data_IF_065299917949
#
_entry.id   IF_065299917949
#
_cell.length_a   1.000
_cell.length_b   1.000
_cell.length_c   1.000
_cell.angle_alpha   90.00
_cell.angle_beta   90.00
_cell.angle_gamma   90.00
#
_symmetry.space_group_name_H-M   'P 1'
#
loop_
_entity.id
_entity.type
_entity.pdbx_description
1 polymer ?
#
# COMPACT_ATOMS: atom_id res chain seq x y z
N UNK A 1 -16.10 23.62 -22.77
CA UNK A 1 -14.92 23.11 -22.16
C UNK A 1 -15.50 22.18 -21.08
N UNK A 2 -15.14 20.52 -21.54
CA UNK A 2 -15.45 19.34 -20.61
C UNK A 2 -14.38 20.03 -19.18
N UNK A 3 -15.15 20.00 -17.76
CA UNK A 3 -14.63 19.87 -16.98
C UNK A 3 -13.40 18.84 -16.76
N UNK A 4 -12.40 18.70 -16.33
CA UNK A 4 -11.39 17.68 -16.13
C UNK A 4 -12.06 17.39 -15.04
N UNK A 5 -11.66 15.66 -15.04
CA UNK A 5 -12.66 14.80 -13.86
C UNK A 5 -11.67 13.85 -13.56
N UNK A 6 -10.69 13.51 -12.33
CA UNK A 6 -10.18 12.16 -12.01
C UNK A 6 -11.09 11.06 -11.56
N UNK A 7 -11.24 9.50 -12.17
CA UNK A 7 -11.94 8.58 -12.05
C UNK A 7 -10.97 7.79 -11.60
N UNK A 8 -11.67 6.68 -10.77
CA UNK A 8 -11.22 5.76 -9.98
C UNK A 8 -12.17 4.32 -10.24
N UNK A 9 -11.56 2.95 -10.18
CA UNK A 9 -12.91 2.15 -10.71
C UNK A 9 -12.22 0.71 -10.04
N UNK A 10 -13.02 0.53 -9.35
CA UNK A 10 -13.06 -1.21 -8.54
C UNK A 10 -13.42 -2.36 -9.62
N UNK A 11 -12.83 -3.11 -9.91
CA UNK A 11 -13.08 -4.49 -10.60
C UNK A 11 -13.25 -5.34 -9.53
N UNK A 12 -14.43 -6.12 -9.50
CA UNK A 12 -14.68 -7.34 -8.13
C UNK A 12 -14.27 -8.43 -9.67
N UNK A 13 -14.03 -10.03 -8.96
CA UNK A 13 -13.71 -11.07 -9.83
C UNK A 13 -15.10 -11.71 -10.03
N UNK A 14 -15.87 -11.37 -9.40
CA UNK A 14 -17.44 -11.41 -9.91
C UNK A 14 -17.88 -11.15 -11.60
N UNK A 15 -16.95 -9.97 -11.76
CA UNK A 15 -17.22 -8.92 -13.19
C UNK A 15 -18.29 -7.70 -12.72
N UNK A 16 -18.20 -7.40 -11.31
CA UNK A 16 -19.31 -6.23 -10.91
C UNK A 16 -17.80 -5.35 -10.89
N UNK A 17 -18.13 -4.21 -11.19
CA UNK A 17 -17.38 -2.82 -11.18
C UNK A 17 -18.24 -1.33 -10.46
N UNK A 18 -17.00 -1.10 -9.60
CA UNK A 18 -17.38 0.27 -9.09
C UNK A 18 -16.74 1.64 -8.94
N UNK A 19 -17.43 2.41 -9.58
CA UNK A 19 -16.16 3.84 -9.79
C UNK A 19 -17.14 4.75 -9.18
N UNK A 20 -15.96 5.70 -8.70
CA UNK A 20 -15.93 6.83 -8.16
C UNK A 20 -15.11 7.93 -8.81
N UNK A 21 -15.41 9.55 -8.95
CA UNK A 21 -14.90 10.35 -9.83
C UNK A 21 -15.14 11.96 -9.10
N UNK A 22 -13.68 12.58 -8.76
CA UNK A 22 -13.88 13.90 -8.68
C UNK A 22 -13.70 14.51 -9.27
N UNK A 23 -13.93 15.80 -9.17
CA UNK A 23 -13.96 17.25 -10.34
C UNK A 23 -12.95 17.91 -9.45
N UNK A 24 -12.01 18.51 -10.27
CA UNK A 24 -11.11 19.39 -9.73
C UNK A 24 -11.23 20.57 -9.94
N UNK A 25 -11.68 21.48 -8.87
CA UNK A 25 -12.31 22.72 -8.47
C UNK A 25 -11.12 24.09 -9.70
N UNK A 26 -11.44 24.88 -9.48
CA UNK A 26 -10.63 25.84 -9.90
C UNK A 26 -9.37 26.59 -9.57
N UNK A 27 -8.51 26.79 -10.40
CA UNK A 27 -7.37 26.51 -10.28
C UNK A 27 -6.32 25.63 -11.22
N UNK A 28 -6.46 25.55 -12.32
CA UNK A 28 -5.96 24.06 -12.79
C UNK A 28 -5.10 22.91 -12.57
N UNK A 29 -3.67 22.82 -12.68
CA UNK A 29 -2.74 21.77 -12.13
C UNK A 29 -3.05 22.00 -10.52
N UNK A 30 -3.17 22.92 -9.87
CA UNK A 30 -3.18 22.91 -8.33
C UNK A 30 -4.22 22.16 -7.75
N UNK A 31 -5.44 22.43 -8.01
CA UNK A 31 -6.47 21.76 -8.08
C UNK A 31 -6.73 20.47 -8.53
N UNK A 32 -6.12 20.23 -9.57
CA UNK A 32 -5.72 18.93 -10.42
C UNK A 32 -5.12 17.47 -9.06
N UNK A 33 -4.33 18.36 -8.17
CA UNK A 33 -3.24 17.77 -7.49
C UNK A 33 -3.83 17.31 -6.60
N UNK A 34 -5.11 18.13 -5.72
CA UNK A 34 -6.09 18.42 -4.78
C UNK A 34 -6.82 17.17 -4.90
N UNK A 35 -7.84 17.38 -6.10
CA UNK A 35 -8.12 16.11 -6.34
C UNK A 35 -7.40 14.74 -6.50
N UNK A 36 -6.46 14.34 -7.11
CA UNK A 36 -6.00 13.33 -7.06
C UNK A 36 -5.60 12.75 -5.95
N UNK A 37 -5.32 13.74 -4.69
CA UNK A 37 -4.43 13.20 -3.60
C UNK A 37 -6.31 12.76 -2.72
N UNK A 38 -7.30 13.73 -2.69
CA UNK A 38 -8.99 12.92 -2.06
C UNK A 38 -9.02 11.77 -2.92
N UNK A 39 -8.79 11.70 -4.72
CA UNK A 39 -9.55 10.10 -5.09
C UNK A 39 -8.52 9.31 -4.53
N UNK A 40 -7.02 9.04 -4.47
CA UNK A 40 -6.32 8.45 -3.79
C UNK A 40 -6.56 8.15 -1.89
N UNK A 41 -7.03 8.56 -1.55
CA UNK A 41 -7.56 8.85 -0.14
C UNK A 41 -8.66 8.04 0.38
N UNK A 42 -9.59 8.56 -0.65
CA UNK A 42 -11.15 7.27 -0.94
C UNK A 42 -10.51 6.09 -1.36
N UNK A 43 -9.80 5.86 -2.06
CA UNK A 43 -9.45 4.16 -2.95
C UNK A 43 -8.50 3.69 -1.70
N UNK A 44 -7.78 4.23 -1.27
CA UNK A 44 -7.09 4.02 0.05
C UNK A 44 -8.34 3.29 1.22
N UNK A 45 -9.42 4.12 1.51
CA UNK A 45 -10.13 3.53 2.50
C UNK A 45 -11.16 2.56 1.90
N UNK A 46 -11.72 2.86 0.84
CA UNK A 46 -12.58 1.66 0.11
C UNK A 46 -11.78 0.42 0.12
N UNK A 47 -10.38 0.52 -0.05
CA UNK A 47 -9.68 -0.55 -0.30
C UNK A 47 -9.52 -1.73 0.83
N UNK A 48 -9.36 -0.84 2.09
CA UNK A 48 -9.02 -0.88 3.79
C UNK A 48 -10.47 -1.88 4.15
N UNK A 49 -11.29 -1.10 3.97
CA UNK A 49 -13.03 -1.79 4.25
C UNK A 49 -13.19 -2.96 3.67
N UNK A 50 -12.47 -3.26 2.62
CA UNK A 50 -12.95 -4.54 1.64
C UNK A 50 -11.92 -5.52 2.19
N UNK A 51 -10.79 -5.32 2.51
CA UNK A 51 -9.93 -6.28 3.23
C UNK A 51 -10.26 -6.49 4.86
N UNK A 52 -10.77 -5.79 5.50
CA UNK A 52 -11.53 -5.56 7.38
C UNK A 52 -13.01 -6.41 6.62
N UNK A 53 -13.91 -6.57 5.73
CA UNK A 53 -14.84 -7.40 5.94
C UNK A 53 -13.75 -8.66 5.42
N UNK A 54 -13.13 -8.89 4.71
CA UNK A 54 -12.70 -10.17 4.39
C UNK A 54 -12.52 -10.73 5.71
N UNK A 55 -11.90 -9.89 6.46
CA UNK A 55 -10.82 -10.60 7.70
C UNK A 55 -11.73 -11.20 8.74
N UNK A 56 -12.94 -10.30 8.65
CA UNK A 56 -14.18 -10.27 9.49
C UNK A 56 -14.89 -11.96 8.79
N UNK A 57 -15.15 -11.86 7.95
CA UNK A 57 -15.36 -13.02 7.30
C UNK A 57 -14.84 -14.63 7.23
N UNK A 58 -13.39 -14.47 7.16
CA UNK A 58 -12.29 -15.47 7.39
C UNK A 58 -12.33 -16.47 8.63
N UNK A 59 -13.55 -15.08 9.59
CA UNK A 59 -13.38 -15.46 11.09
C UNK A 59 -11.97 -15.32 11.93
N UNK A 60 -12.50 -14.98 12.99
CA UNK A 60 -11.51 -14.53 14.22
C UNK A 60 -10.30 -15.52 14.20
N UNK A 61 -9.21 -16.35 13.11
CA UNK A 61 -8.28 -17.40 14.27
C UNK A 61 -7.22 -16.64 13.93
N UNK A 62 -7.01 -15.59 14.43
CA UNK A 62 -5.43 -14.82 15.15
C UNK A 62 -6.04 -14.54 16.14
N UNK A 63 -6.13 -15.58 16.91
CA UNK A 63 -5.33 -16.06 18.43
C UNK A 63 -4.48 -14.71 19.02
N UNK A 64 -5.32 -13.53 19.79
CA UNK A 64 -4.91 -12.38 20.39
C UNK A 64 -4.46 -13.12 22.27
N UNK A 65 -3.52 -13.68 21.64
CA UNK A 65 -2.70 -14.64 22.60
C UNK A 65 -1.02 -13.93 22.92
N UNK A 66 -1.30 -12.72 23.53
CA UNK A 66 0.18 -12.73 24.43
C UNK A 66 1.46 -12.08 23.95
N UNK A 67 2.29 -11.01 23.75
CA UNK A 67 2.75 -10.24 25.56
C UNK A 67 2.93 -9.00 25.04
N UNK A 68 2.63 -7.70 26.09
CA UNK A 68 3.06 -7.10 26.37
C UNK A 68 4.47 -6.74 26.68
N UNK A 69 5.96 -7.36 25.88
CA UNK A 69 7.10 -6.95 26.48
C UNK A 69 7.73 -5.48 26.04
N UNK A 70 6.90 -4.80 26.86
CA UNK A 70 7.64 -3.22 27.48
C UNK A 70 8.71 -4.52 28.30
N UNK A 71 9.82 -3.84 27.86
CA UNK A 71 10.99 -3.87 28.19
C UNK A 71 11.90 -2.53 27.51
N UNK A 72 12.34 -1.90 28.33
CA UNK A 72 13.03 -0.06 28.62
C UNK A 72 14.12 0.06 28.23
N UNK A 73 14.69 0.96 27.65
CA UNK A 73 16.04 1.80 26.98
C UNK A 73 17.59 0.66 28.04
N UNK A 74 18.17 0.54 26.89
CA UNK A 74 19.74 1.34 27.14
C UNK A 74 20.63 1.27 25.74
N UNK A 75 21.48 2.07 25.89
CA UNK A 75 23.02 1.57 25.52
C UNK A 75 23.35 1.15 24.35
N UNK A 76 24.30 2.56 23.92
CA UNK A 76 24.97 2.87 22.71
C UNK A 76 26.02 1.79 22.43
N UNK A 77 26.67 1.93 20.96
CA UNK A 77 27.83 1.38 20.43
C UNK A 77 28.80 0.27 19.47
N UNK A 78 28.57 0.44 18.33
CA UNK A 78 29.48 0.16 17.52
C UNK A 78 29.93 -1.28 17.14
N UNK A 79 30.03 -1.39 15.78
CA UNK A 79 30.74 -2.20 14.74
C UNK A 79 31.00 -3.67 14.48
N UNK A 80 30.92 -4.46 13.87
CA UNK A 80 31.21 -5.95 14.06
C UNK A 80 30.49 -6.51 12.88
N UNK A 81 31.36 -6.12 11.58
CA UNK A 81 31.52 -6.75 10.43
C UNK A 81 31.28 -8.13 9.93
N UNK A 82 30.24 -8.36 9.15
CA UNK A 82 30.34 -9.83 8.41
C UNK A 82 29.58 -9.70 7.38
N UNK A 83 29.57 -10.53 6.46
CA UNK A 83 28.74 -11.11 5.19
C UNK A 83 28.32 -10.21 4.00
N UNK A 84 29.10 -10.18 2.63
CA UNK A 84 29.07 -10.15 1.30
C UNK A 84 29.93 -10.65 0.62
N UNK A 85 29.50 -12.09 0.23
CA UNK A 85 30.08 -13.26 -0.04
C UNK A 85 29.38 -13.46 -0.93
N UNK A 86 29.73 -12.48 -2.05
CA UNK A 86 28.88 -12.56 -3.39
C UNK A 86 29.67 -13.53 -3.70
N UNK A 87 28.94 -14.50 -4.29
CA UNK A 87 29.25 -15.76 -5.08
C UNK A 87 29.51 -15.01 -6.44
N UNK A 88 30.72 -15.91 -7.13
CA UNK A 88 31.36 -15.17 -8.18
C UNK A 88 30.65 -15.61 -9.37
N UNK A 89 29.91 -14.75 -10.08
CA UNK A 89 29.08 -15.46 -11.49
C UNK A 89 30.20 -16.00 -12.28
N UNK A 90 30.35 -17.39 -12.67
CA UNK A 90 31.52 -18.44 -13.34
C UNK A 90 31.13 -17.62 -14.82
N UNK A 91 31.92 -17.04 -15.42
CA UNK A 91 31.24 -17.36 -17.05
C UNK A 91 31.69 -18.67 -18.18
N UNK A 92 30.94 -19.03 -18.28
CA UNK A 92 30.85 -20.51 -18.97
C UNK A 92 31.44 -20.05 -20.08
N UNK A 93 32.83 -20.97 -21.00
CA UNK A 93 33.09 -20.46 -22.36
C UNK A 93 32.28 -21.02 -23.21
N UNK A 94 31.51 -20.57 -24.13
CA UNK A 94 31.12 -21.01 -25.29
C UNK A 94 31.90 -21.12 -26.71
N UNK A 95 31.37 -22.43 -26.83
CA UNK A 95 33.05 -22.99 -28.14
C UNK A 95 33.09 -21.90 -29.34
#
# INVERSE_FOLDING_TARGET
MEAACVRAELRYRDGQSQSFSIRPGDGGLGALRVAISELNLKASQLLSELVDSERERAGSDEDEGGEEESDEEDGEEEDGSNSDLQPQVKRSKTS
#
